data_IF_573586130900
#
_entry.id   IF_573586130900
#
_cell.length_a   1.000
_cell.length_b   1.000
_cell.length_c   1.000
_cell.angle_alpha   90.00
_cell.angle_beta   90.00
_cell.angle_gamma   90.00
#
_symmetry.space_group_name_H-M   'P 1'
#
loop_
_entity.id
_entity.type
_entity.pdbx_description
1 polymer ?
#
# COMPACT_ATOMS: atom_id res chain seq x y z
N UNK A 1 -1.14 8.75 -1.92
CA UNK A 1 0.24 7.57 -2.34
C UNK A 1 -0.05 6.67 -1.60
N UNK A 2 0.34 5.58 -1.82
CA UNK A 2 0.80 4.40 -0.97
C UNK A 2 1.82 3.81 -1.43
N UNK A 3 2.75 3.73 -0.74
CA UNK A 3 4.27 3.05 -0.24
C UNK A 3 4.52 2.60 0.94
N UNK A 4 5.81 1.81 0.04
CA UNK A 4 6.25 1.06 1.24
C UNK A 4 7.50 1.18 1.14
N UNK A 5 8.44 1.49 2.40
CA UNK A 5 9.51 1.62 3.48
C UNK A 5 10.29 0.68 3.40
N UNK A 6 11.25 -0.32 3.32
CA UNK A 6 12.30 -1.48 3.15
C UNK A 6 13.60 -1.40 3.96
N UNK A 7 13.50 -2.26 4.98
CA UNK A 7 14.75 -2.73 5.88
C UNK A 7 15.45 -3.52 5.79
N UNK A 8 16.56 -4.09 5.89
CA UNK A 8 16.88 -5.55 6.34
C UNK A 8 17.36 -6.26 7.37
N UNK A 9 16.79 -5.17 8.64
CA UNK A 9 17.32 -5.39 10.30
C UNK A 9 16.30 -4.66 11.02
N UNK A 10 15.06 -4.57 10.39
CA UNK A 10 13.80 -3.77 10.90
C UNK A 10 14.26 -2.80 11.81
N UNK A 11 15.24 -1.83 11.57
CA UNK A 11 15.48 -0.82 12.20
C UNK A 11 15.79 0.55 11.28
N UNK A 12 16.52 0.20 9.99
CA UNK A 12 17.44 1.12 9.46
C UNK A 12 16.09 1.11 8.06
N UNK A 13 15.24 1.99 7.59
CA UNK A 13 14.90 1.99 6.59
C UNK A 13 15.37 2.56 5.22
N UNK A 14 15.97 2.02 4.41
CA UNK A 14 17.44 2.77 3.68
C UNK A 14 16.28 2.85 2.40
N UNK A 15 15.17 2.20 2.04
CA UNK A 15 14.62 2.05 1.09
C UNK A 15 13.20 2.28 0.66
N UNK A 16 12.79 2.70 -0.19
CA UNK A 16 11.18 3.52 -0.61
C UNK A 16 10.81 3.10 -1.87
N UNK A 17 9.65 2.18 -2.04
CA UNK A 17 9.00 1.79 -3.26
C UNK A 17 7.29 2.94 -3.38
N UNK A 18 7.44 3.48 -4.55
CA UNK A 18 5.33 3.56 -4.17
C UNK A 18 5.19 2.28 -5.01
N UNK A 19 3.75 1.81 -4.13
CA UNK A 19 2.85 1.03 -4.55
C UNK A 19 1.43 1.21 -5.55
N UNK A 20 0.78 2.63 -5.12
CA UNK A 20 0.33 3.52 -5.32
C UNK A 20 0.26 4.80 -5.80
N UNK A 21 0.35 5.77 -6.34
CA UNK A 21 0.48 7.12 -6.54
C UNK A 21 -0.78 8.21 -6.53
N UNK A 22 -1.59 7.98 -7.82
CA UNK A 22 -2.87 8.67 -7.70
C UNK A 22 -4.20 7.87 -7.19
N UNK A 23 -5.43 8.26 -6.01
CA UNK A 23 -6.18 7.46 -6.19
C UNK A 23 -7.17 8.16 -6.88
N UNK A 24 -8.40 7.14 -7.16
CA UNK A 24 -9.46 7.71 -7.94
C UNK A 24 -10.61 8.76 -7.35
N UNK A 25 -10.84 9.95 -7.90
CA UNK A 25 -11.85 10.42 -6.86
C UNK A 25 -12.56 9.77 -6.09
N UNK A 26 -13.48 10.26 -4.83
CA UNK A 26 -14.20 9.69 -4.16
C UNK A 26 -15.45 9.39 -4.83
N UNK A 27 -16.29 8.37 -4.57
CA UNK A 27 -17.61 8.72 -5.17
C UNK A 27 -18.81 9.49 -4.48
N UNK A 28 -18.80 8.50 -2.90
CA UNK A 28 -19.91 8.64 -2.10
C UNK A 28 -19.52 10.14 -0.72
N UNK A 29 -20.47 10.71 -0.50
CA UNK A 29 -20.26 11.49 0.83
C UNK A 29 -20.17 10.66 2.21
N UNK A 30 -19.40 11.04 3.25
CA UNK A 30 -19.32 10.44 4.40
C UNK A 30 -18.96 10.60 5.09
N UNK A 31 -19.35 11.29 6.67
CA UNK A 31 -18.32 11.07 7.50
C UNK A 31 -17.45 11.14 7.49
N UNK A 32 -15.89 11.48 7.89
CA UNK A 32 -14.94 11.32 8.42
C UNK A 32 -13.99 10.57 6.90
N UNK A 33 -14.66 10.57 5.83
CA UNK A 33 -13.58 10.08 4.49
C UNK A 33 -12.89 11.32 3.96
N UNK A 34 -13.05 12.51 4.21
CA UNK A 34 -12.29 13.96 3.81
C UNK A 34 -10.54 13.86 3.90
N UNK A 35 -9.95 12.70 3.94
CA UNK A 35 -8.96 13.12 3.56
C UNK A 35 -8.25 12.26 2.13
N UNK A 36 -9.18 10.90 1.67
CA UNK A 36 -9.21 10.40 0.43
C UNK A 36 -8.34 9.65 0.60
N UNK A 37 -7.81 8.88 -0.94
CA UNK A 37 -6.98 8.28 -1.10
C UNK A 37 -6.63 6.80 -0.67
N UNK A 38 -5.48 5.99 -0.59
CA UNK A 38 -5.39 5.06 -0.49
C UNK A 38 -4.99 5.01 1.55
N UNK A 39 -5.94 4.44 1.86
CA UNK A 39 -5.67 4.40 3.46
C UNK A 39 -5.44 2.63 3.80
N UNK A 40 -5.40 2.68 5.63
CA UNK A 40 -5.37 1.14 6.31
C UNK A 40 -4.84 -0.04 5.36
N UNK A 41 -3.37 0.34 5.17
CA UNK A 41 -2.75 -0.67 4.84
C UNK A 41 -2.57 -2.42 5.26
N UNK A 42 -2.56 -3.10 5.39
CA UNK A 42 -2.29 -4.61 6.33
C UNK A 42 -1.94 -5.42 4.95
N UNK A 43 -0.88 -5.99 5.62
CA UNK A 43 0.20 -6.90 4.67
C UNK A 43 0.26 -8.39 5.11
N UNK A 44 0.40 -8.99 4.07
CA UNK A 44 0.52 -10.63 4.78
C UNK A 44 1.69 -11.43 3.47
N UNK A 45 3.04 -11.74 3.90
CA UNK A 45 3.85 -12.95 2.80
C UNK A 45 3.37 -14.19 2.92
N UNK A 46 2.79 -14.48 1.56
CA UNK A 46 1.93 -15.60 0.92
C UNK A 46 3.27 -16.37 0.16
N UNK A 47 4.17 -17.32 0.33
CA UNK A 47 5.26 -17.92 -0.85
C UNK A 47 6.26 -17.03 -1.11
N UNK A 48 6.68 -16.51 -2.60
CA UNK A 48 7.53 -15.32 -2.96
C UNK A 48 6.69 -14.27 -3.44
N UNK A 49 5.25 -14.14 -2.77
CA UNK A 49 5.10 -12.60 -2.64
C UNK A 49 4.68 -11.58 -1.43
N UNK A 50 4.31 -10.86 -1.36
CA UNK A 50 3.62 -9.52 -0.39
C UNK A 50 2.64 -9.03 -1.23
N UNK A 51 1.71 -9.49 -0.16
CA UNK A 51 -0.27 -9.19 -0.21
C UNK A 51 -0.45 -7.99 0.29
N UNK A 52 -1.25 -6.83 -0.10
CA UNK A 52 -1.42 -5.45 0.54
C UNK A 52 -2.54 -5.55 0.61
N UNK A 53 -3.30 -5.39 1.19
CA UNK A 53 -5.10 -5.05 1.08
C UNK A 53 -4.82 -3.30 1.66
N UNK A 54 -5.46 -2.49 1.07
CA UNK A 54 -5.72 -1.16 1.88
C UNK A 54 -7.10 -1.23 1.45
N UNK A 55 -7.61 0.76 2.05
CA UNK A 55 -9.38 1.34 1.34
C UNK A 55 -8.66 2.09 0.47
N UNK A 56 -9.60 2.34 -0.44
CA UNK A 56 -9.61 3.30 -1.40
C UNK A 56 -10.54 4.36 -1.28
N UNK A 57 -10.56 5.62 -0.22
CA UNK A 57 -11.52 6.74 -0.14
C UNK A 57 -12.69 6.43 0.55
N UNK A 58 -12.15 4.68 1.72
CA UNK A 58 -13.28 4.46 2.36
C UNK A 58 -14.42 4.16 1.83
N UNK A 59 -14.09 3.29 0.22
CA UNK A 59 -15.60 3.12 -0.25
C UNK A 59 -15.36 1.73 -1.01
N UNK A 60 -14.05 1.92 -1.66
CA UNK A 60 -13.46 -0.01 -2.20
C UNK A 60 -12.42 -0.38 -0.67
N UNK A 61 -12.02 -1.55 -1.38
CA UNK A 61 -11.33 -2.06 -0.90
C UNK A 61 -10.36 -3.48 -1.98
N UNK A 62 -9.34 -2.83 -1.77
CA UNK A 62 -8.16 -3.22 -3.30
C UNK A 62 -6.94 -3.84 -2.55
N UNK A 63 -6.72 -4.71 -3.05
CA UNK A 63 -5.74 -6.12 -2.79
C UNK A 63 -4.58 -5.97 -4.22
N UNK A 64 -3.06 -6.00 -3.53
CA UNK A 64 -1.98 -5.77 -4.87
C UNK A 64 -1.24 -6.58 -4.11
N UNK A 65 -0.48 -7.78 -5.34
CA UNK A 65 0.43 -8.60 -5.04
C UNK A 65 1.26 -8.06 -5.58
N UNK A 66 2.75 -7.96 -4.61
CA UNK A 66 3.79 -7.76 -4.88
C UNK A 66 5.08 -8.89 -5.28
N UNK A 67 5.66 -9.23 -6.06
CA UNK A 67 6.82 -10.27 -6.38
C UNK A 67 7.84 -9.87 -5.30
N UNK A 68 8.19 -10.46 -4.17
CA UNK A 68 9.74 -9.95 -3.53
C UNK A 68 10.73 -9.48 -4.08
N UNK A 69 11.01 -10.61 -5.16
CA UNK A 69 11.95 -10.27 -5.70
C UNK A 69 12.19 -8.64 -6.67
N UNK A 70 10.85 -8.11 -6.46
CA UNK A 70 11.14 -6.91 -7.59
C UNK A 70 11.07 -6.22 -6.00
N UNK A 71 11.03 -6.00 -5.04
CA UNK A 71 11.25 -5.38 -3.91
C UNK A 71 13.11 -5.51 -3.59
N UNK A 72 13.66 -6.47 -3.68
CA UNK A 72 14.86 -6.77 -3.45
C UNK A 72 16.06 -6.23 -4.39
N UNK A 73 15.74 -5.62 -5.76
CA UNK A 73 16.34 -4.63 -6.60
C UNK A 73 16.79 -3.59 -5.87
N UNK A 74 18.58 -3.76 -6.02
CA UNK A 74 19.16 -2.32 -5.96
C UNK A 74 19.86 -1.75 -6.79
#
# INVERSE_FOLDING_TARGET
MLAISLSKDGLNFDRMAVIKFVAPPQRYEGKSKGAGGFQYPHSVVVGKSLWIIYSVNKEDVEVVRVPLAQLSKR
#
